data_IF_110009324813
#
_entry.id   IF_110009324813
#
_cell.length_a   1.000
_cell.length_b   1.000
_cell.length_c   1.000
_cell.angle_alpha   90.00
_cell.angle_beta   90.00
_cell.angle_gamma   90.00
#
_symmetry.space_group_name_H-M   'P 1'
#
loop_
_entity.id
_entity.type
_entity.pdbx_description
1 polymer ?
#
# COMPACT_ATOMS: atom_id res chain seq x y z
N UNK A 1 19.96 -2.02 4.91
CA UNK A 1 19.57 -1.10 4.27
C UNK A 1 19.28 -1.96 2.75
N UNK A 2 18.03 -1.78 2.05
CA UNK A 2 17.90 -2.14 0.97
C UNK A 2 18.62 -1.75 -0.41
N UNK A 3 18.93 -2.15 -1.25
CA UNK A 3 19.86 -2.05 -2.12
C UNK A 3 18.86 -0.74 -3.11
N UNK A 4 18.83 0.08 -4.04
CA UNK A 4 18.40 0.81 -4.71
C UNK A 4 17.81 0.13 -5.55
N UNK A 5 16.81 0.27 -6.12
CA UNK A 5 16.43 -0.14 -7.81
C UNK A 5 16.15 0.63 -8.74
N UNK A 6 16.22 0.57 -10.18
CA UNK A 6 16.33 0.58 -11.06
C UNK A 6 16.19 -0.17 -12.32
N UNK A 7 15.63 0.64 -13.33
CA UNK A 7 14.90 0.29 -14.93
C UNK A 7 15.95 0.15 -16.15
N UNK A 8 16.08 -0.55 -16.56
CA UNK A 8 16.90 -0.61 -17.53
C UNK A 8 15.71 -0.45 -19.06
N UNK A 9 14.68 -0.34 -18.82
CA UNK A 9 13.48 0.13 -20.03
C UNK A 9 12.95 -1.48 -20.10
N UNK A 10 13.40 -2.61 -19.56
CA UNK A 10 12.91 -4.28 -19.64
C UNK A 10 12.33 -4.47 -18.19
N UNK A 11 13.80 -4.70 -16.79
CA UNK A 11 13.98 -5.30 -16.03
C UNK A 11 14.42 -3.84 -15.19
N UNK A 12 13.49 -4.99 -13.86
CA UNK A 12 13.66 -3.97 -13.01
C UNK A 12 15.45 -4.74 -11.93
N UNK A 13 16.49 -3.85 -11.80
CA UNK A 13 17.89 -4.23 -11.12
C UNK A 13 18.21 -3.40 -10.00
N UNK A 14 18.55 -4.42 -9.45
CA UNK A 14 19.58 -3.69 -8.18
C UNK A 14 21.00 -2.90 -8.59
N UNK A 15 21.16 -2.20 -7.66
CA UNK A 15 22.79 -1.30 -8.14
C UNK A 15 23.74 -1.83 -9.09
N UNK A 16 23.91 -3.60 -8.60
CA UNK A 16 24.82 -4.13 -9.10
C UNK A 16 24.88 -4.69 -10.75
N UNK A 17 23.59 -4.44 -11.35
CA UNK A 17 22.77 -4.51 -12.87
C UNK A 17 22.18 -6.01 -12.41
N UNK A 18 21.65 -6.52 -11.18
CA UNK A 18 21.70 -7.97 -11.09
C UNK A 18 20.01 -7.36 -11.69
N UNK A 19 19.09 -8.49 -12.48
CA UNK A 19 17.83 -8.55 -11.89
C UNK A 19 17.14 -8.89 -10.90
N UNK A 20 16.23 -8.10 -10.80
CA UNK A 20 15.41 -8.13 -9.70
C UNK A 20 13.33 -8.52 -9.70
N UNK A 21 13.53 -9.96 -9.65
CA UNK A 21 11.79 -9.78 -9.16
C UNK A 21 10.90 -9.52 -8.53
N UNK A 22 10.24 -8.56 -8.42
CA UNK A 22 8.91 -8.32 -7.36
C UNK A 22 8.20 -9.48 -7.11
N UNK A 23 7.94 -9.99 -6.56
CA UNK A 23 6.91 -10.71 -5.69
C UNK A 23 6.41 -10.26 -5.15
N UNK A 24 5.04 -9.50 -5.32
CA UNK A 24 4.00 -8.89 -4.34
C UNK A 24 3.21 -9.55 -3.89
N UNK A 25 2.79 -8.24 -2.65
CA UNK A 25 1.24 -8.74 -2.14
C UNK A 25 0.85 -7.21 -1.46
N UNK A 26 -1.22 -6.99 -1.16
CA UNK A 26 -1.11 -6.15 -1.25
C UNK A 26 -1.14 -6.08 0.32
N UNK A 27 -1.39 -4.96 1.15
CA UNK A 27 -1.22 -4.34 2.39
C UNK A 27 -2.51 -3.72 2.68
N UNK A 28 -3.72 -3.75 2.31
CA UNK A 28 -4.59 -2.55 1.90
C UNK A 28 -5.05 -2.09 3.70
N UNK A 29 -4.42 -3.26 4.61
CA UNK A 29 -4.93 -2.71 6.33
C UNK A 29 -4.62 -1.47 6.64
N UNK A 30 -3.15 -0.78 6.20
CA UNK A 30 -2.70 0.31 6.45
C UNK A 30 -3.39 1.79 6.29
N UNK A 31 -4.42 1.25 5.44
CA UNK A 31 -5.29 2.39 4.87
C UNK A 31 -6.45 2.25 5.56
N UNK A 32 -7.12 1.05 6.33
CA UNK A 32 -8.15 1.25 7.41
C UNK A 32 -7.53 1.02 8.72
N UNK A 33 -6.79 1.49 8.86
CA UNK A 33 -5.91 1.63 10.83
C UNK A 33 -6.26 0.37 11.34
N UNK A 34 -5.89 -0.69 10.90
CA UNK A 34 -5.70 -2.15 11.41
C UNK A 34 -4.34 -2.76 11.76
N UNK A 35 -3.54 -1.84 12.72
CA UNK A 35 -2.44 -2.08 12.31
C UNK A 35 -1.83 -2.87 13.69
N UNK A 36 -2.77 -3.61 13.92
CA UNK A 36 -2.84 -4.91 15.45
C UNK A 36 -2.07 -5.91 14.78
N UNK A 37 -1.91 -6.35 13.76
CA UNK A 37 -1.37 -7.52 13.36
C UNK A 37 -0.61 -7.29 11.53
N UNK A 38 -0.14 -5.87 11.70
CA UNK A 38 0.87 -5.35 10.53
C UNK A 38 2.22 -6.15 11.07
N UNK A 39 2.56 -6.49 11.62
CA UNK A 39 4.24 -7.53 12.28
C UNK A 39 3.52 -8.54 11.75
N UNK A 40 2.90 -9.61 12.21
CA UNK A 40 2.68 -10.54 11.89
C UNK A 40 2.38 -10.66 10.35
N UNK A 41 1.68 -10.13 9.95
CA UNK A 41 1.61 -9.36 8.52
C UNK A 41 3.01 -9.78 7.73
N UNK A 42 3.83 -8.84 7.93
CA UNK A 42 5.14 -8.56 7.21
C UNK A 42 5.74 -10.17 7.79
N UNK A 43 6.06 -10.62 8.80
CA UNK A 43 6.48 -11.95 9.01
C UNK A 43 5.28 -13.38 7.80
N UNK A 44 4.67 -13.43 7.88
CA UNK A 44 3.95 -14.18 7.16
C UNK A 44 4.52 -13.94 5.46
N UNK A 45 4.55 -12.78 4.95
CA UNK A 45 5.11 -12.47 3.72
C UNK A 45 6.53 -12.59 3.16
N UNK A 46 7.37 -11.98 3.99
CA UNK A 46 8.38 -13.07 4.26
C UNK A 46 8.86 -14.16 4.16
N UNK A 47 7.98 -15.04 4.98
CA UNK A 47 8.02 -16.65 5.34
C UNK A 47 7.41 -17.07 4.22
N UNK A 48 6.36 -16.32 3.23
CA UNK A 48 6.19 -16.80 2.04
C UNK A 48 7.10 -16.46 0.97
N UNK A 49 8.41 -16.04 1.32
CA UNK A 49 9.37 -15.69 -0.02
C UNK A 49 8.80 -14.57 -0.81
N UNK A 50 7.98 -13.40 -0.55
CA UNK A 50 7.71 -11.87 -1.09
C UNK A 50 9.04 -11.06 -0.52
N UNK A 51 9.12 -10.19 -1.68
CA UNK A 51 10.23 -9.43 -1.66
C UNK A 51 9.37 -7.80 -1.58
N UNK A 52 8.06 -7.55 -2.08
CA UNK A 52 7.35 -6.61 -1.75
C UNK A 52 6.46 -6.40 -1.59
N UNK A 53 5.62 -4.98 -1.18
CA UNK A 53 4.69 -5.32 -0.06
C UNK A 53 4.06 -3.52 -0.93
N UNK A 54 2.75 -3.79 -1.10
CA UNK A 54 2.17 -2.64 -1.21
C UNK A 54 1.59 -1.75 -0.42
N UNK A 55 1.92 -1.04 0.18
CA UNK A 55 1.03 0.09 1.35
C UNK A 55 0.15 1.05 0.85
N UNK A 56 -1.53 0.63 1.56
CA UNK A 56 -2.44 1.76 0.87
C UNK A 56 -2.01 2.85 2.00
N UNK A 57 -2.59 4.41 1.55
CA UNK A 57 -2.59 5.45 2.56
C UNK A 57 -3.88 5.52 1.71
N UNK A 58 -4.30 6.90 2.52
CA UNK A 58 -4.97 8.05 2.07
C UNK A 58 -4.51 9.79 2.04
N UNK A 59 -4.48 10.51 1.36
CA UNK A 59 -4.11 12.14 1.88
C UNK A 59 -5.44 12.34 2.61
N UNK A 60 -4.87 12.94 3.15
CA UNK A 60 -6.19 14.08 4.29
C UNK A 60 -6.79 14.63 3.65
N UNK A 61 -7.43 14.78 3.56
CA UNK A 61 -8.92 16.05 2.76
C UNK A 61 -8.59 17.57 3.43
N UNK A 62 -8.40 18.11 2.64
CA UNK A 62 -8.31 19.56 2.91
C UNK A 62 -9.33 20.11 3.87
N UNK A 63 -9.04 21.22 4.62
CA UNK A 63 -9.36 21.30 6.29
C UNK A 63 -11.39 22.05 5.64
N UNK A 64 -12.15 21.53 6.09
CA UNK A 64 -13.73 22.08 6.01
C UNK A 64 -14.11 21.27 4.66
N UNK A 65 -13.86 20.42 4.03
CA UNK A 65 -14.11 19.43 3.36
C UNK A 65 -15.04 18.36 4.17
N UNK A 66 -16.27 18.15 3.99
CA UNK A 66 -17.24 16.93 4.79
C UNK A 66 -16.75 15.62 4.36
N UNK A 67 -16.65 14.80 4.90
CA UNK A 67 -16.07 13.47 4.56
C UNK A 67 -16.66 12.43 3.62
N UNK A 68 -16.17 13.02 1.97
CA UNK A 68 -16.79 12.26 1.44
C UNK A 68 -16.44 10.79 0.96
N UNK A 69 -17.22 10.07 1.61
CA UNK A 69 -17.01 8.84 1.47
C UNK A 69 -15.97 8.04 1.86
N UNK A 70 -15.13 8.14 3.01
CA UNK A 70 -13.50 8.37 3.74
C UNK A 70 -14.45 7.35 4.61
N UNK A 71 -15.80 7.06 4.80
CA UNK A 71 -16.17 6.15 6.44
C UNK A 71 -15.51 4.50 6.53
N UNK A 72 -14.85 4.42 5.99
CA UNK A 72 -13.75 3.06 6.22
C UNK A 72 -12.64 3.72 6.36
N UNK A 73 -11.37 4.66 5.21
CA UNK A 73 -10.60 4.58 5.50
C UNK A 73 -9.85 5.40 6.35
N UNK A 74 -8.56 5.39 6.49
CA UNK A 74 -7.80 5.83 7.44
C UNK A 74 -6.91 6.92 6.73
N UNK A 75 -6.62 8.23 7.32
CA UNK A 75 -5.42 9.42 7.25
C UNK A 75 -4.35 8.66 6.82
N UNK A 76 -3.25 9.63 5.86
CA UNK A 76 -1.52 9.34 6.36
C UNK A 76 -1.69 9.82 7.61
N UNK A 77 -0.78 8.97 8.33
CA UNK A 77 -0.21 9.43 9.24
C UNK A 77 1.25 8.63 9.34
N UNK A 78 2.20 10.17 9.33
CA UNK A 78 3.44 10.03 8.59
C UNK A 78 4.50 8.90 9.90
N UNK A 79 4.00 8.62 11.18
CA UNK A 79 4.65 7.91 11.91
C UNK A 79 4.54 6.46 11.48
N UNK A 80 3.28 6.42 11.30
CA UNK A 80 2.90 4.73 11.10
C UNK A 80 3.73 4.18 9.83
N UNK A 81 3.49 5.23 9.09
CA UNK A 81 4.07 5.09 7.39
C UNK A 81 5.65 5.10 7.78
N UNK A 82 6.34 5.94 8.41
CA UNK A 82 7.72 5.24 8.25
C UNK A 82 7.67 4.34 8.94
N UNK A 83 6.84 3.66 10.48
CA UNK A 83 7.18 2.55 11.47
C UNK A 83 6.86 1.52 10.11
N UNK A 84 5.83 1.34 9.30
CA UNK A 84 5.73 0.23 8.09
C UNK A 84 6.43 0.41 7.37
N UNK A 85 7.28 1.16 6.67
CA UNK A 85 8.42 1.06 5.81
C UNK A 85 9.73 0.46 6.52
N UNK A 86 9.49 0.84 7.77
CA UNK A 86 10.83 0.40 8.71
C UNK A 86 10.94 -1.49 8.41
N UNK A 87 9.81 -1.42 9.04
CA UNK A 87 9.71 -2.72 9.48
C UNK A 87 9.29 -4.01 8.14
N UNK A 88 9.18 -3.29 6.90
CA UNK A 88 9.27 -3.82 5.65
C UNK A 88 10.87 -4.41 5.30
N UNK A 89 11.76 -2.76 5.07
CA UNK A 89 12.96 -2.94 5.57
C UNK A 89 13.52 -4.21 6.24
N UNK A 90 13.68 -4.23 7.44
CA UNK A 90 13.91 -4.97 8.09
C UNK A 90 14.06 -6.40 8.11
N UNK A 91 12.83 -6.48 7.14
CA UNK A 91 12.51 -7.69 6.82
C UNK A 91 12.90 -8.22 4.81
N UNK A 92 13.73 -7.15 4.42
CA UNK A 92 13.37 -7.69 3.05
C UNK A 92 12.89 -7.24 2.16
N UNK A 93 11.63 -6.53 2.30
CA UNK A 93 10.99 -6.32 1.63
C UNK A 93 10.89 -4.74 1.12
N UNK A 94 11.04 -4.41 -0.51
CA UNK A 94 10.31 -3.57 -0.92
C UNK A 94 9.14 -3.26 -0.48
N UNK A 95 8.91 -1.78 -0.22
CA UNK A 95 7.64 -0.83 -0.29
C UNK A 95 6.87 -0.43 -1.82
N UNK A 96 5.85 -0.11 -2.37
CA UNK A 96 4.95 0.32 -3.07
C UNK A 96 4.19 1.37 -2.40
N UNK A 97 4.61 2.58 -2.18
CA UNK A 97 3.55 2.85 -1.80
C UNK A 97 2.15 3.77 -2.38
N UNK A 98 1.05 3.48 -2.16
CA UNK A 98 -0.08 3.99 -3.26
C UNK A 98 -1.27 4.70 -2.82
N UNK A 99 -1.18 6.05 -2.75
CA UNK A 99 -2.27 6.71 -2.83
C UNK A 99 -3.83 6.25 -2.97
N UNK A 100 -4.63 6.17 -2.25
CA UNK A 100 -6.50 5.50 -2.58
C UNK A 100 -7.13 6.77 -2.93
N UNK A 101 -6.52 8.00 -2.59
CA UNK A 101 -7.06 9.32 -3.06
C UNK A 101 -8.01 9.12 -4.09
N UNK A 102 -7.53 8.42 -5.09
CA UNK A 102 -8.49 8.75 -6.47
C UNK A 102 -9.61 7.80 -6.18
N UNK A 103 -9.50 6.70 -5.43
CA UNK A 103 -10.68 5.81 -5.42
C UNK A 103 -11.75 6.26 -4.07
N UNK A 104 -10.64 6.86 -3.48
CA UNK A 104 -12.02 8.03 -2.35
C UNK A 104 -12.56 9.12 -2.64
N UNK A 105 -11.72 10.01 -3.57
CA UNK A 105 -12.34 11.54 -4.27
C UNK A 105 -13.78 11.46 -4.92
N UNK A 106 -14.78 12.82 -4.86
CA UNK A 106 -15.78 12.85 -5.43
C UNK A 106 -15.15 13.67 -6.80
N UNK A 107 -14.16 14.48 -6.66
CA UNK A 107 -13.28 14.87 -8.33
C UNK A 107 -12.91 14.04 -8.68
N UNK A 108 -12.96 12.98 -9.18
CA UNK A 108 -11.74 11.62 -9.78
C UNK A 108 -13.16 10.20 -10.14
N UNK A 109 -14.09 10.57 -9.61
CA UNK A 109 -14.77 9.43 -9.37
C UNK A 109 -15.66 8.97 -11.38
N UNK A 110 -14.97 7.92 -11.45
CA UNK A 110 -15.65 7.26 -12.86
C UNK A 110 -16.85 6.19 -12.39
N UNK A 111 -17.33 6.07 -10.69
CA UNK A 111 -17.70 4.90 -11.02
C UNK A 111 -18.67 4.89 -10.20
N UNK A 112 -20.07 5.60 -10.97
CA UNK A 112 -21.25 6.22 -10.20
C UNK A 112 -22.45 5.01 -10.12
N UNK A 113 -21.51 3.84 -10.13
CA UNK A 113 -22.38 2.45 -9.35
C UNK A 113 -22.20 2.15 -7.71
N UNK A 114 -22.81 1.98 -7.46
CA UNK A 114 -22.46 1.76 -5.46
C UNK A 114 -21.38 0.68 -5.80
N UNK A 115 -20.14 0.44 -4.91
CA UNK A 115 -19.72 -0.95 -5.03
C UNK A 115 -20.79 -1.52 -4.32
N UNK A 116 -20.84 -2.73 -4.86
CA UNK A 116 -21.37 -4.20 -4.21
C UNK A 116 -21.12 -3.72 -2.43
N UNK A 117 -22.58 -4.01 -1.61
CA UNK A 117 -21.87 -3.97 -0.29
C UNK A 117 -20.73 -4.96 0.69
N UNK A 118 -20.72 -6.11 -0.56
CA UNK A 118 -20.15 -7.19 0.16
C UNK A 118 -19.46 -7.79 -0.94
N UNK A 119 -18.10 -8.44 -0.43
CA UNK A 119 -17.34 -8.73 -1.63
C UNK A 119 -17.44 -9.95 -2.07
N UNK A 120 -18.82 -10.37 -2.14
CA UNK A 120 -19.05 -11.33 -2.55
C UNK A 120 -19.85 -11.10 -4.02
N UNK A 121 -19.93 -9.67 -3.75
CA UNK A 121 -21.22 -9.58 -5.00
C UNK A 121 -19.76 -9.21 -6.41
N UNK A 122 -18.36 -8.90 -5.94
CA UNK A 122 -17.25 -8.97 -7.18
C UNK A 122 -17.46 -9.66 -8.27
N UNK A 123 -18.53 -10.43 -8.19
CA UNK A 123 -18.49 -11.34 -9.51
C UNK A 123 -19.06 -10.87 -10.80
#
# INVERSE_FOLDING_TARGET
MLPWLHLDGIWILNEEGKRVALRGTGCDYTAYRKWDWFDEFVADVKSRGYNNMRLAFNTPLPEGQPDAWINKHTAYDPEWMDYAVNKCEENKIYVTLVNMAWWASKEVQGWEMPLPNHEQEWI
#
